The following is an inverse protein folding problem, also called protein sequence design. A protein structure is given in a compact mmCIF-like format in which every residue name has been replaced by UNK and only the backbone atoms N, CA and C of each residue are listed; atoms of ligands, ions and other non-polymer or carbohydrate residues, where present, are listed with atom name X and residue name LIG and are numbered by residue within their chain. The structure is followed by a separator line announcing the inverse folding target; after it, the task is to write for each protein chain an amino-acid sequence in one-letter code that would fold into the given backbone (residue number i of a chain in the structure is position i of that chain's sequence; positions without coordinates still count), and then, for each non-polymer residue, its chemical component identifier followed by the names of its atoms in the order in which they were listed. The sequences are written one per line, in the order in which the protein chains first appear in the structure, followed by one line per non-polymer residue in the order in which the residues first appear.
data_IF_906629951872
#
_entry.id   IF_906629951872
#
_cell.length_a   1.000
_cell.length_b   1.000
_cell.length_c   1.000
_cell.angle_alpha   90.00
_cell.angle_beta   90.00
_cell.angle_gamma   90.00
#
_symmetry.space_group_name_H-M   'P 1'
#
loop_
_entity.id
_entity.type
_entity.pdbx_description
1 polymer ?
#
# COMPACT_ATOMS: atom_id res chain seq x y z
N UNK A 1 -1.56 -3.16 -5.20
CA UNK A 1 -1.28 -1.39 -5.46
C UNK A 1 -0.15 -0.82 -5.91
N UNK A 2 -0.08 -0.09 -6.30
CA UNK A 2 1.29 1.01 -7.36
C UNK A 2 1.33 2.34 -6.96
N UNK A 3 2.11 3.01 -6.06
CA UNK A 3 2.40 4.46 -6.04
C UNK A 3 3.07 4.91 -6.72
N UNK A 4 3.32 5.86 -7.98
CA UNK A 4 4.43 6.53 -8.82
C UNK A 4 3.98 7.75 -8.76
N UNK A 5 5.68 8.69 -7.56
CA UNK A 5 5.76 10.05 -8.30
C UNK A 5 7.16 10.23 -9.48
N UNK A 6 6.74 11.04 -10.31
CA UNK A 6 7.53 11.54 -11.27
C UNK A 6 7.51 10.15 -11.89
N UNK A 7 6.98 9.37 -12.51
CA UNK A 7 7.21 8.12 -13.02
C UNK A 7 8.21 6.83 -12.50
N UNK A 8 8.26 7.34 -11.45
CA UNK A 8 9.30 6.29 -10.57
C UNK A 8 8.15 6.03 -9.27
N UNK A 9 8.57 4.53 -8.88
CA UNK A 9 7.11 3.49 -8.44
C UNK A 9 8.28 3.69 -7.14
N UNK A 10 7.36 4.82 -5.68
CA UNK A 10 7.76 4.73 -4.47
C UNK A 10 7.46 3.99 -3.52
N UNK A 11 6.33 3.42 -3.61
CA UNK A 11 5.78 2.48 -2.84
C UNK A 11 4.69 1.49 -3.25
N UNK A 12 4.83 0.19 -2.81
CA UNK A 12 4.07 -1.37 -3.51
C UNK A 12 3.37 -1.95 -2.44
N UNK A 13 1.84 -2.11 -3.15
CA UNK A 13 1.32 -3.13 -1.91
C UNK A 13 1.01 -4.59 -2.77
N UNK A 14 1.75 -5.59 -1.95
CA UNK A 14 1.67 -6.56 -2.09
C UNK A 14 0.37 -7.85 -1.78
N UNK A 15 -0.82 -7.87 -2.37
CA UNK A 15 -1.72 -8.60 -1.96
C UNK A 15 -1.52 -9.87 -1.67
N UNK A 16 -0.37 -10.43 -2.03
CA UNK A 16 -0.16 -12.11 -1.39
C UNK A 16 0.07 -12.07 -0.17
N UNK A 17 1.35 -10.76 0.38
CA UNK A 17 2.25 -10.88 1.77
C UNK A 17 1.45 -10.26 2.39
N UNK A 18 0.62 -8.97 2.07
CA UNK A 18 -0.28 -8.13 2.33
C UNK A 18 0.59 -7.35 3.29
N UNK A 19 1.74 -6.67 2.49
CA UNK A 19 2.65 -5.87 3.03
C UNK A 19 2.07 -4.27 1.84
N UNK A 20 2.47 -3.27 2.60
CA UNK A 20 3.04 -2.18 2.14
C UNK A 20 4.32 -2.15 2.23
N UNK A 21 4.91 -1.95 1.01
CA UNK A 21 6.70 -2.05 1.59
C UNK A 21 7.09 -0.59 0.55
N UNK A 22 8.28 0.56 0.95
CA UNK A 22 8.62 1.00 0.06
C UNK A 22 9.49 0.90 -1.08
N UNK A 23 9.67 1.73 -2.08
CA UNK A 23 10.09 0.86 -3.22
C UNK A 23 11.72 2.21 -3.42
N UNK A 24 11.71 3.29 -2.79
CA UNK A 24 12.04 4.99 -2.47
C UNK A 24 13.11 4.35 -1.30
N UNK A 25 14.69 5.08 -1.04
CA UNK A 25 15.14 5.22 0.24
C UNK A 25 14.02 6.05 1.29
N UNK A 26 14.16 7.03 0.25
CA UNK A 26 13.39 8.53 1.05
C UNK A 26 11.96 8.34 2.18
N UNK A 27 11.51 7.19 1.08
CA UNK A 27 9.81 6.69 1.73
C UNK A 27 10.41 5.84 3.42
N UNK A 28 11.12 5.26 3.01
CA UNK A 28 11.45 4.61 4.60
C UNK A 28 11.82 4.88 5.53
N UNK A 29 12.46 6.45 5.55
CA UNK A 29 12.40 7.41 6.19
C UNK A 29 11.48 7.66 7.27
N UNK A 30 9.89 7.47 6.85
CA UNK A 30 8.89 8.28 7.15
C UNK A 30 8.54 7.56 8.92
N UNK A 31 9.18 7.11 8.45
CA UNK A 31 9.04 6.10 10.07
C UNK A 31 9.84 6.69 11.03
N UNK A 32 11.07 7.77 10.71
CA UNK A 32 11.50 8.35 12.23
C UNK A 32 10.88 9.68 12.28
N UNK A 33 9.58 9.91 11.50
CA UNK A 33 8.25 11.09 11.86
C UNK A 33 6.93 10.33 12.41
N UNK A 34 6.92 9.38 11.74
CA UNK A 34 5.80 8.49 12.39
C UNK A 34 6.17 6.88 12.36
N UNK A 35 6.20 6.42 13.22
CA UNK A 35 6.75 4.78 13.98
C UNK A 35 5.33 4.18 13.19
N UNK A 36 4.41 4.41 12.94
CA UNK A 36 3.13 3.90 12.88
C UNK A 36 2.39 4.08 11.43
N UNK A 37 3.34 4.77 10.11
CA UNK A 37 3.17 5.24 9.03
C UNK A 37 2.54 3.80 8.23
N UNK A 38 3.52 2.73 8.16
CA UNK A 38 3.40 1.87 7.21
C UNK A 38 2.53 0.73 7.90
N UNK A 39 1.89 0.23 9.16
CA UNK A 39 1.44 -0.37 9.78
C UNK A 39 0.17 0.24 9.27
N UNK A 40 -0.73 1.62 9.46
CA UNK A 40 -1.96 2.22 9.03
C UNK A 40 -1.81 2.13 7.86
N UNK A 41 -0.67 2.59 6.58
CA UNK A 41 -0.87 2.08 5.71
C UNK A 41 -1.43 0.73 4.84
N UNK A 42 -0.85 -0.11 5.11
CA UNK A 42 -0.72 -1.22 5.37
C UNK A 42 -2.69 -2.14 5.38
N UNK A 43 -3.07 -1.54 6.95
CA UNK A 43 -4.33 -1.74 6.85
C UNK A 43 -5.33 -0.87 5.81
N UNK A 44 -4.89 -0.11 5.98
CA UNK A 44 -6.08 0.79 4.71
C UNK A 44 -6.22 -0.15 3.24
N UNK A 45 -5.12 -0.38 3.01
CA UNK A 45 -4.62 -1.41 1.12
C UNK A 45 -5.08 -2.97 1.99
N UNK A 46 -5.23 -3.14 2.59
CA UNK A 46 -6.10 -4.30 3.12
C UNK A 46 -7.45 -4.49 2.83
N UNK A 47 -8.16 -3.22 3.84
CA UNK A 47 -9.46 -2.58 3.58
C UNK A 47 -9.45 -2.68 2.26
N UNK A 48 -9.14 -1.82 1.09
CA UNK A 48 -9.53 -1.42 -0.11
C UNK A 48 -9.21 -2.84 -0.77
N UNK A 49 -8.04 -3.81 -0.70
CA UNK A 49 -8.34 -5.39 -1.13
C UNK A 49 -9.59 -5.66 -1.05
N UNK A 50 -9.92 -5.86 0.11
CA UNK A 50 -11.47 -6.55 0.63
C UNK A 50 -12.20 -5.75 -0.31
N UNK A 51 -12.75 -4.70 0.04
CA UNK A 51 -13.88 -3.76 -1.01
C UNK A 51 -14.02 -4.29 -2.42
N UNK A 52 -12.72 -4.18 -2.88
CA UNK A 52 -12.49 -4.61 -4.90
C UNK A 52 -12.81 -6.00 -5.09
N UNK A 53 -12.84 -6.41 -4.15
CA UNK A 53 -12.95 -8.33 -4.16
C UNK A 53 -14.00 -8.35 -4.32
N UNK A 54 -15.22 -7.64 -3.41
CA UNK A 54 -16.47 -7.58 -3.15
C UNK A 54 -17.34 -6.95 -4.46
N UNK A 55 -16.88 -5.72 -5.12
CA UNK A 55 -16.98 -5.18 -5.72
C UNK A 55 -16.88 -6.18 -7.36
N UNK A 56 -15.84 -6.90 -7.08
CA UNK A 56 -15.60 -7.68 -8.84
C UNK A 56 -16.46 -8.77 -8.87
N UNK A 57 -16.91 -9.48 -7.61
CA UNK A 57 -18.12 -10.45 -7.18
C UNK A 57 -19.59 -9.96 -7.51
N UNK A 58 -19.57 -8.57 -7.25
CA UNK A 58 -20.91 -7.66 -7.37
C UNK A 58 -21.17 -7.45 -8.77
N UNK A 59 -20.14 -7.15 -9.86
CA UNK A 59 -20.25 -6.76 -11.19
C UNK A 59 -20.43 -8.09 -12.26
N UNK A 60 -19.69 -9.22 -11.81
CA UNK A 60 -19.71 -10.27 -12.30
C UNK A 60 -21.38 -10.51 -12.92
#
# INVERSE_FOLDING_TARGET
AVGLLDEVEFVHYDSDTRRLEPRQDWMSRVTEDDPQYWKSQTEIFMGAQQVFKVDIETAK
#
